data_IF_810976369616
#
_entry.id   IF_810976369616
#
_cell.length_a   1.000
_cell.length_b   1.000
_cell.length_c   1.000
_cell.angle_alpha   90.00
_cell.angle_beta   90.00
_cell.angle_gamma   90.00
#
_symmetry.space_group_name_H-M   'P 1'
#
loop_
_entity.id
_entity.type
_entity.pdbx_description
1 polymer ?
#
# COMPACT_ATOMS: atom_id res chain seq x y z
N UNK A 1 5.50 36.46 -35.80
CA UNK A 1 5.16 35.54 -35.20
C UNK A 1 6.51 34.99 -34.33
N UNK A 2 5.90 34.54 -33.11
CA UNK A 2 7.20 34.96 -32.25
C UNK A 2 7.18 33.71 -31.72
N UNK A 3 8.18 32.74 -31.77
CA UNK A 3 8.03 31.82 -31.68
C UNK A 3 8.65 31.30 -30.22
N UNK A 4 7.52 31.12 -29.52
CA UNK A 4 7.77 30.50 -27.98
C UNK A 4 8.40 29.34 -27.81
N UNK A 5 9.45 29.49 -27.71
CA UNK A 5 10.62 28.12 -26.95
C UNK A 5 9.56 28.08 -25.37
N UNK A 6 8.98 26.99 -25.65
CA UNK A 6 8.66 26.22 -24.05
C UNK A 6 10.25 25.71 -23.80
N UNK A 7 10.80 26.99 -22.68
CA UNK A 7 12.17 25.86 -22.51
C UNK A 7 11.10 25.17 -21.17
N UNK A 8 11.28 23.82 -21.18
CA UNK A 8 11.08 22.36 -20.20
C UNK A 8 11.98 23.18 -18.88
N UNK A 9 11.13 23.18 -17.60
CA UNK A 9 12.15 23.92 -16.83
C UNK A 9 13.26 22.87 -16.28
N UNK A 10 14.53 22.77 -16.46
CA UNK A 10 15.46 22.46 -16.08
C UNK A 10 15.24 21.37 -14.83
N UNK A 11 15.10 19.86 -14.98
CA UNK A 11 15.24 19.05 -13.29
C UNK A 11 16.60 19.66 -12.72
N UNK A 12 16.63 20.26 -11.60
CA UNK A 12 17.23 20.39 -10.63
C UNK A 12 18.07 19.26 -10.40
N UNK A 13 18.95 19.11 -10.66
CA UNK A 13 20.19 18.24 -10.36
C UNK A 13 20.20 17.46 -8.56
N UNK A 14 18.76 17.21 -8.56
CA UNK A 14 18.35 16.22 -7.62
C UNK A 14 18.14 15.02 -7.82
N UNK A 15 18.51 14.38 -6.43
CA UNK A 15 18.53 12.82 -6.32
C UNK A 15 17.30 12.58 -7.20
N UNK A 16 17.06 11.25 -8.22
CA UNK A 16 16.73 10.93 -9.44
C UNK A 16 16.05 9.50 -9.16
N UNK A 17 14.74 9.74 -9.16
CA UNK A 17 14.09 7.52 -9.40
C UNK A 17 14.21 7.24 -10.57
N UNK A 18 15.32 6.23 -10.14
CA UNK A 18 15.49 5.40 -11.57
C UNK A 18 15.07 4.20 -11.79
N UNK A 19 13.98 3.76 -11.28
CA UNK A 19 13.17 2.55 -10.98
C UNK A 19 11.90 2.76 -10.49
N UNK A 20 10.88 2.33 -11.48
CA UNK A 20 9.16 2.58 -10.91
C UNK A 20 8.95 0.88 -11.47
N UNK A 21 8.34 0.45 -10.03
CA UNK A 21 7.56 -0.47 -10.28
C UNK A 21 6.08 -0.08 -10.47
N UNK A 22 5.71 -0.97 -11.64
CA UNK A 22 4.01 -0.40 -11.80
C UNK A 22 3.76 -1.25 -11.84
N UNK A 23 3.97 -2.53 -11.60
CA UNK A 23 3.26 -3.99 -11.13
C UNK A 23 2.09 -3.79 -9.34
N UNK A 24 0.81 -4.08 -9.71
CA UNK A 24 -0.11 -4.17 -8.84
C UNK A 24 0.50 -5.10 -7.54
N UNK A 25 0.35 -4.63 -6.40
CA UNK A 25 0.39 -4.95 -5.06
C UNK A 25 0.25 -6.65 -5.40
N UNK A 26 0.97 -7.53 -4.35
CA UNK A 26 0.34 -9.18 -4.46
C UNK A 26 1.54 -9.68 -6.17
N UNK A 27 1.81 -8.55 -6.54
CA UNK A 27 2.41 -9.40 -7.90
C UNK A 27 4.04 -10.23 -7.69
N UNK A 28 4.42 -10.10 -7.04
CA UNK A 28 5.62 -10.10 -5.91
C UNK A 28 6.83 -9.14 -5.77
N UNK A 29 5.81 -8.22 -5.58
CA UNK A 29 6.67 -6.92 -5.74
C UNK A 29 7.81 -6.51 -4.15
N UNK A 30 7.59 -7.19 -2.58
CA UNK A 30 8.59 -7.06 -1.98
C UNK A 30 9.91 -7.72 -2.63
N UNK A 31 9.49 -9.31 -3.03
CA UNK A 31 11.08 -10.07 -3.85
C UNK A 31 11.46 -8.69 -4.71
N UNK A 32 10.69 -7.90 -5.80
CA UNK A 32 11.49 -6.80 -6.60
C UNK A 32 11.96 -6.31 -5.42
N UNK A 33 11.26 -5.35 -4.51
CA UNK A 33 11.95 -4.53 -3.58
C UNK A 33 13.10 -4.94 -3.06
N UNK A 34 13.48 -6.49 -2.62
CA UNK A 34 14.99 -6.78 -2.26
C UNK A 34 15.95 -6.94 -3.49
N UNK A 35 15.55 -7.77 -4.52
CA UNK A 35 15.87 -7.77 -5.43
C UNK A 35 16.92 -6.31 -6.10
N UNK A 36 15.99 -5.38 -6.29
CA UNK A 36 16.63 -3.85 -6.56
C UNK A 36 17.50 -3.51 -5.65
N UNK A 37 17.46 -3.74 -4.09
CA UNK A 37 18.23 -3.45 -2.84
C UNK A 37 19.84 -4.26 -2.91
N UNK A 38 19.18 -5.68 -3.42
CA UNK A 38 20.89 -6.37 -3.47
C UNK A 38 21.64 -6.22 -4.83
N UNK A 39 20.75 -5.61 -6.00
CA UNK A 39 21.24 -4.44 -6.92
C UNK A 39 21.81 -3.21 -6.47
N UNK A 40 22.06 -2.90 -5.93
CA UNK A 40 22.34 -1.39 -4.94
C UNK A 40 21.52 -0.04 -4.58
N UNK A 41 20.06 -0.67 -5.44
CA UNK A 41 19.17 0.39 -5.32
C UNK A 41 18.90 0.41 -3.88
N UNK A 42 18.35 1.66 -3.85
CA UNK A 42 17.26 2.00 -2.42
C UNK A 42 15.78 1.83 -2.23
N UNK A 43 15.05 1.15 -2.16
CA UNK A 43 13.77 1.07 -3.32
C UNK A 43 12.56 1.40 -2.09
N UNK A 44 11.97 2.19 -2.63
CA UNK A 44 10.85 2.52 -1.59
C UNK A 44 9.76 1.51 -1.86
N UNK A 45 8.56 0.56 -0.71
CA UNK A 45 7.87 -0.38 -0.76
C UNK A 45 7.00 0.18 0.43
N UNK A 46 5.78 -0.49 0.24
CA UNK A 46 4.40 -0.31 1.66
C UNK A 46 4.94 -0.80 2.61
N UNK A 47 5.97 -1.58 2.69
CA UNK A 47 6.49 -1.49 4.05
C UNK A 47 7.59 -0.84 4.72
N UNK A 48 8.16 0.08 4.00
CA UNK A 48 8.46 1.61 4.29
C UNK A 48 7.17 2.66 4.97
N UNK A 49 6.13 2.82 4.93
CA UNK A 49 5.21 2.79 5.04
C UNK A 49 4.46 2.89 5.79
N UNK A 50 4.60 1.46 6.05
CA UNK A 50 3.88 0.45 7.62
C UNK A 50 5.55 0.83 9.01
N UNK A 51 6.38 0.60 8.27
CA UNK A 51 7.69 0.68 9.43
C UNK A 51 7.76 -0.72 9.57
N UNK A 52 7.75 -1.69 8.56
CA UNK A 52 7.80 -3.06 8.56
C UNK A 52 8.67 -3.99 7.78
N UNK A 53 9.20 -2.91 7.45
CA UNK A 53 10.30 -3.93 6.22
C UNK A 53 11.29 -4.62 7.10
N UNK A 54 11.40 -6.04 6.66
CA UNK A 54 12.38 -6.57 6.60
C UNK A 54 13.75 -6.22 5.87
N UNK A 55 14.42 -6.53 6.52
CA UNK A 55 15.79 -6.40 5.80
C UNK A 55 16.16 -5.03 5.21
N UNK A 56 17.05 -4.08 5.49
CA UNK A 56 17.01 -2.92 4.68
C UNK A 56 16.12 -1.84 4.65
N UNK A 57 14.95 -1.53 5.17
CA UNK A 57 14.28 -1.04 5.69
C UNK A 57 14.99 0.47 6.00
N UNK A 58 14.45 1.65 5.67
CA UNK A 58 15.39 2.68 6.01
C UNK A 58 14.78 3.96 6.57
N UNK A 59 13.40 3.55 6.75
CA UNK A 59 12.62 4.59 7.35
C UNK A 59 11.64 3.94 8.22
N UNK A 60 12.11 4.18 10.04
CA UNK A 60 11.08 3.73 10.75
C UNK A 60 10.02 4.76 11.02
N UNK A 61 9.12 5.09 10.71
CA UNK A 61 7.88 5.75 11.41
C UNK A 61 8.06 5.85 12.83
N UNK A 62 7.53 7.58 13.20
CA UNK A 62 7.76 7.83 13.91
C UNK A 62 6.29 6.93 15.28
N UNK A 63 6.99 7.15 16.36
CA UNK A 63 5.71 6.39 17.30
C UNK A 63 4.01 7.07 17.19
N UNK A 64 4.59 8.48 16.77
CA UNK A 64 3.32 9.51 16.33
C UNK A 64 2.53 8.67 15.44
N UNK A 65 3.10 8.71 14.36
CA UNK A 65 2.72 7.83 12.86
C UNK A 65 2.04 6.46 13.12
N UNK A 66 2.68 6.05 13.97
CA UNK A 66 2.13 4.61 14.46
C UNK A 66 0.89 4.74 14.91
N UNK A 67 0.99 5.34 15.83
CA UNK A 67 -0.42 6.03 16.76
C UNK A 67 -1.88 6.35 15.53
N UNK A 68 -1.29 7.16 14.68
CA UNK A 68 -1.72 7.94 13.30
C UNK A 68 -1.74 9.35 14.14
N UNK A 69 -1.53 9.67 14.77
CA UNK A 69 -1.35 11.38 15.20
C UNK A 69 -0.47 12.39 13.92
N UNK A 70 0.29 11.65 13.59
CA UNK A 70 1.10 12.23 12.30
C UNK A 70 0.57 11.41 11.27
N UNK A 71 0.67 12.07 9.64
CA UNK A 71 0.34 11.24 8.72
C UNK A 71 1.20 11.12 7.69
N UNK A 72 2.44 11.68 7.94
CA UNK A 72 4.14 10.59 7.65
C UNK A 72 4.10 11.09 6.32
N UNK A 73 4.56 9.85 5.43
CA UNK A 73 4.17 9.34 3.81
C UNK A 73 3.06 9.33 3.63
N UNK A 74 1.66 8.61 4.22
CA UNK A 74 0.89 8.45 4.15
C UNK A 74 -0.14 10.18 3.51
N UNK A 75 0.19 11.23 4.57
CA UNK A 75 -0.38 12.51 4.05
C UNK A 75 0.17 12.83 2.78
N UNK A 76 1.84 12.48 2.51
CA UNK A 76 2.29 13.34 1.32
C UNK A 76 1.67 12.34 -0.09
N UNK A 77 1.67 11.24 -0.06
CA UNK A 77 1.08 10.37 -0.77
C UNK A 77 -0.79 11.10 -1.15
N UNK A 78 -1.41 11.53 -0.37
CA UNK A 78 -2.60 11.74 -0.29
C UNK A 78 -2.39 13.37 -0.86
N UNK A 79 -1.67 14.12 -0.49
CA UNK A 79 -1.23 15.61 -0.78
C UNK A 79 -1.23 15.20 -2.23
N UNK A 80 -0.03 14.23 -3.04
CA UNK A 80 0.26 13.68 -4.30
C UNK A 80 -1.53 13.49 -4.99
N UNK A 81 -2.36 12.75 -4.44
CA UNK A 81 -3.38 12.37 -5.14
C UNK A 81 -4.69 13.46 -5.54
N UNK A 82 -4.31 14.50 -4.56
CA UNK A 82 -5.16 15.86 -4.40
C UNK A 82 -4.75 16.71 -5.35
N UNK A 83 -3.20 16.99 -5.07
CA UNK A 83 -2.63 17.80 -6.33
C UNK A 83 -2.81 17.09 -8.02
N UNK A 84 -2.70 16.03 -8.03
CA UNK A 84 -3.18 15.46 -9.52
C UNK A 84 -4.50 15.65 -9.83
N UNK A 85 -5.56 15.56 -8.97
CA UNK A 85 -6.91 15.61 -9.12
C UNK A 85 -7.42 17.15 -9.30
N UNK A 86 -6.65 17.87 -8.53
CA UNK A 86 -6.82 19.64 -8.91
C UNK A 86 -5.99 19.66 -9.99
N UNK A 87 -5.36 19.20 -11.17
CA UNK A 87 -4.73 19.44 -12.11
C UNK A 87 -3.07 20.21 -11.56
N UNK A 88 -3.14 19.78 -10.43
CA UNK A 88 -1.60 20.99 -9.95
C UNK A 88 -0.56 20.11 -9.79
N UNK A 89 1.07 19.86 -10.49
CA UNK A 89 1.73 19.24 -10.44
C UNK A 89 2.20 18.60 -8.85
N UNK A 90 2.40 17.07 -9.12
CA UNK A 90 2.51 16.51 -7.44
C UNK A 90 4.06 16.95 -7.36
N UNK A 91 4.70 16.80 -6.01
CA UNK A 91 5.86 16.42 -5.72
C UNK A 91 6.62 15.45 -5.24
N UNK A 92 6.99 14.81 -5.69
CA UNK A 92 8.06 13.53 -5.17
C UNK A 92 9.21 13.56 -4.48
N UNK A 93 9.56 14.63 -3.99
CA UNK A 93 11.08 15.62 -3.47
C UNK A 93 10.83 14.10 -2.35
N UNK A 94 10.06 14.10 -1.00
CA UNK A 94 9.91 13.25 0.11
C UNK A 94 10.20 11.75 -0.18
N UNK A 95 9.93 11.54 -1.51
CA UNK A 95 9.92 10.39 -1.79
C UNK A 95 12.18 9.72 -2.65
N UNK A 96 12.74 10.61 -3.47
CA UNK A 96 13.38 10.79 -3.82
C UNK A 96 14.55 11.39 -2.99
N UNK A 97 14.64 11.81 -1.95
CA UNK A 97 15.72 12.18 -1.01
C UNK A 97 15.97 11.20 -0.23
N UNK A 98 15.27 10.13 -0.29
CA UNK A 98 15.42 9.18 0.21
C UNK A 98 15.82 7.53 -0.19
N UNK A 99 15.46 7.81 -1.61
CA UNK A 99 15.06 6.39 -2.51
C UNK A 99 15.39 6.81 -3.87
N UNK A 100 16.14 5.91 -4.59
CA UNK A 100 15.99 5.79 -5.68
C UNK A 100 15.50 4.55 -6.68
N UNK A 101 14.72 4.30 -5.78
CA UNK A 101 13.37 3.05 -6.54
C UNK A 101 12.45 2.98 -5.78
N UNK A 102 11.13 2.55 -6.45
CA UNK A 102 10.07 2.74 -5.67
C UNK A 102 9.47 1.96 -6.25
N UNK A 103 8.44 1.00 -5.34
CA UNK A 103 7.93 -0.06 -6.17
C UNK A 103 6.79 -0.40 -5.37
N UNK A 104 5.52 -1.53 -5.64
CA UNK A 104 3.91 -1.30 -4.47
C UNK A 104 3.86 -0.34 -4.84
N UNK A 105 2.68 -0.46 -3.98
CA UNK A 105 1.62 0.77 -3.36
C UNK A 105 2.30 1.67 -2.23
N UNK A 106 2.01 2.90 -2.34
CA UNK A 106 1.11 3.51 -2.94
C UNK A 106 2.04 4.39 -4.48
N UNK A 107 3.32 4.15 -4.34
CA UNK A 107 3.60 4.51 -6.04
C UNK A 107 3.42 3.79 -7.10
N UNK A 108 2.69 2.45 -6.95
CA UNK A 108 2.50 2.12 -8.00
C UNK A 108 1.31 2.89 -8.56
N UNK A 109 0.29 3.16 -8.07
CA UNK A 109 -0.62 3.88 -8.41
C UNK A 109 -0.66 5.15 -8.71
N UNK A 110 0.82 5.83 -9.12
CA UNK A 110 0.82 6.92 -9.72
C UNK A 110 1.79 6.79 -10.37
N UNK A 111 2.42 5.68 -11.05
CA UNK A 111 3.32 5.03 -12.11
C UNK A 111 3.67 6.32 -12.89
N UNK A 112 2.50 6.70 -13.55
CA UNK A 112 1.72 7.80 -15.21
C UNK A 112 2.98 9.00 -14.31
N UNK A 113 2.59 9.47 -13.28
CA UNK A 113 3.00 10.35 -12.64
C UNK A 113 4.55 10.62 -12.73
N UNK A 114 5.25 9.48 -11.99
CA UNK A 114 6.36 9.40 -12.00
C UNK A 114 7.21 9.21 -13.28
N UNK A 115 6.54 8.36 -13.98
CA UNK A 115 7.54 8.41 -15.05
C UNK A 115 7.40 9.65 -15.71
N UNK A 116 6.62 10.69 -15.96
CA UNK A 116 6.42 12.25 -16.19
C UNK A 116 7.30 13.11 -15.42
N UNK A 117 7.66 12.52 -14.36
CA UNK A 117 8.75 13.77 -13.32
C UNK A 117 9.61 13.36 -13.38
N UNK A 118 9.87 12.01 -13.87
CA UNK A 118 11.38 11.31 -13.88
C UNK A 118 11.05 10.43 -15.38
N UNK A 119 11.60 11.13 -16.51
CA UNK A 119 11.21 10.36 -17.55
C UNK A 119 12.25 9.39 -18.26
N UNK A 120 13.52 9.34 -17.41
CA UNK A 120 14.67 8.37 -17.61
C UNK A 120 14.35 7.22 -16.92
N UNK A 121 13.33 7.18 -15.84
CA UNK A 121 13.52 5.61 -15.10
C UNK A 121 13.10 4.76 -16.07
N UNK A 122 13.57 3.67 -15.46
CA UNK A 122 13.20 2.57 -15.99
C UNK A 122 11.97 1.92 -15.24
N UNK A 123 11.21 1.32 -15.90
CA UNK A 123 9.27 0.72 -15.27
C UNK A 123 9.51 -0.97 -15.39
N UNK A 124 9.62 -1.43 -14.43
CA UNK A 124 9.06 -2.69 -13.87
C UNK A 124 7.88 -2.89 -13.44
N UNK A 125 7.23 -3.46 -14.63
CA UNK A 125 6.00 -4.04 -15.01
C UNK A 125 5.82 -5.98 -14.05
N UNK A 126 5.66 -5.36 -12.69
CA UNK A 126 5.81 -6.95 -12.06
C UNK A 126 3.99 -7.89 -12.29
N UNK A 127 4.23 -9.10 -13.08
CA UNK A 127 2.69 -9.63 -13.51
C UNK A 127 2.97 -11.00 -13.18
N UNK A 128 1.59 -11.30 -12.87
CA UNK A 128 0.79 -12.89 -11.95
C UNK A 128 -0.18 -12.71 -13.01
N UNK A 129 -1.10 -14.21 -13.08
CA UNK A 129 -2.01 -14.72 -13.19
C UNK A 129 -2.98 -14.30 -12.57
N UNK A 130 -3.79 -13.34 -13.36
CA UNK A 130 -5.05 -12.38 -12.42
C UNK A 130 -5.73 -13.50 -11.41
N UNK A 131 -6.49 -14.43 -12.08
CA UNK A 131 -6.97 -15.43 -11.03
C UNK A 131 -6.63 -15.26 -9.79
N UNK A 132 -5.16 -16.09 -9.52
CA UNK A 132 -4.38 -16.44 -8.74
C UNK A 132 -3.53 -15.27 -7.66
N UNK A 133 -3.53 -13.31 -8.55
CA UNK A 133 -3.56 -12.47 -7.73
C UNK A 133 -4.91 -11.95 -6.95
N UNK A 134 -6.27 -12.43 -7.68
CA UNK A 134 -7.15 -12.30 -7.04
C UNK A 134 -7.01 -12.66 -5.44
N UNK A 135 -6.74 -14.57 -5.52
CA UNK A 135 -7.03 -15.22 -4.58
C UNK A 135 -5.93 -15.14 -3.65
N UNK A 136 -4.72 -14.13 -4.42
CA UNK A 136 -3.79 -13.61 -3.40
C UNK A 136 -4.52 -12.35 -2.30
N UNK A 137 -5.21 -11.31 -3.17
CA UNK A 137 -5.84 -9.96 -2.10
C UNK A 137 -6.95 -10.77 -1.51
N UNK A 138 -7.68 -11.30 -1.99
CA UNK A 138 -8.77 -11.96 -1.42
C UNK A 138 -8.43 -12.84 0.35
N UNK A 139 -7.06 -13.45 0.36
CA UNK A 139 -6.64 -14.04 1.28
C UNK A 139 -5.81 -12.85 2.24
N UNK A 140 -6.05 -11.99 1.84
CA UNK A 140 -4.45 -10.88 3.01
C UNK A 140 -5.54 -9.42 2.79
N UNK A 141 -5.09 -8.77 1.61
CA UNK A 141 -6.04 -7.58 1.82
C UNK A 141 -7.12 -7.05 2.12
N UNK A 142 -8.03 -7.99 1.37
CA UNK A 142 -9.56 -8.10 1.66
C UNK A 142 -9.84 -8.15 3.32
N UNK A 143 -9.25 -8.39 4.06
CA UNK A 143 -9.49 -8.89 5.45
C UNK A 143 -9.00 -7.60 6.26
N UNK A 144 -7.98 -6.80 5.42
CA UNK A 144 -7.44 -5.77 6.20
C UNK A 144 -7.95 -4.53 5.76
N UNK A 145 -9.12 -4.49 4.92
CA UNK A 145 -9.91 -3.82 4.42
C UNK A 145 -11.45 -3.50 5.06
N UNK A 146 -12.13 -4.74 5.51
CA UNK A 146 -13.13 -5.22 5.90
C UNK A 146 -13.71 -5.86 4.85
N UNK A 147 -13.52 -6.19 3.40
CA UNK A 147 -14.51 -6.85 2.46
C UNK A 147 -14.59 -8.07 2.64
N UNK A 148 -13.81 -8.85 3.82
CA UNK A 148 -13.77 -10.00 4.10
C UNK A 148 -15.20 -10.07 4.77
N UNK A 149 -14.92 -10.81 5.97
CA UNK A 149 -15.97 -11.45 7.00
C UNK A 149 -16.43 -9.82 7.50
N UNK A 150 -17.97 -10.54 8.31
CA UNK A 150 -18.75 -9.50 9.31
C UNK A 150 -17.64 -8.60 10.18
N UNK A 151 -16.94 -9.93 11.24
CA UNK A 151 -15.64 -9.44 12.10
C UNK A 151 -14.90 -8.60 11.31
N UNK A 152 -14.22 -8.77 9.96
CA UNK A 152 -13.29 -8.06 9.45
C UNK A 152 -13.97 -6.16 9.13
N UNK A 153 -14.92 -6.16 8.80
CA UNK A 153 -16.13 -5.10 8.76
C UNK A 153 -15.41 -4.74 10.22
N UNK A 154 -16.20 -5.14 11.52
CA UNK A 154 -16.19 -4.46 12.69
C UNK A 154 -14.86 -4.64 13.22
N UNK A 155 -13.64 -4.57 12.68
CA UNK A 155 -12.56 -4.59 13.54
C UNK A 155 -11.92 -3.69 12.28
N UNK A 156 -12.40 -3.40 11.21
CA UNK A 156 -11.73 -2.42 10.11
C UNK A 156 -12.56 -1.11 10.83
N UNK A 157 -13.49 -0.90 11.21
CA UNK A 157 -14.55 0.27 11.37
C UNK A 157 -14.28 0.31 12.79
N UNK A 158 -13.74 -0.10 14.06
CA UNK A 158 -13.55 0.10 15.12
C UNK A 158 -11.75 0.84 14.92
N UNK A 159 -11.05 -0.22 13.87
CA UNK A 159 -9.39 0.57 13.96
C UNK A 159 -9.54 2.04 13.16
N UNK A 160 -9.83 2.10 12.73
CA UNK A 160 -9.72 2.90 11.14
C UNK A 160 -10.73 3.88 11.60
N UNK A 161 -11.72 3.78 12.36
CA UNK A 161 -12.33 5.25 13.36
C UNK A 161 -11.89 5.60 14.08
N UNK A 162 -10.32 4.90 14.61
CA UNK A 162 -9.49 5.83 15.73
C UNK A 162 -8.74 6.80 15.18
N UNK A 163 -7.98 7.75 15.83
CA UNK A 163 -7.46 8.73 15.76
C UNK A 163 -6.14 7.81 14.72
N UNK A 164 -5.57 6.75 14.85
CA UNK A 164 -4.71 5.89 14.55
C UNK A 164 -4.76 5.44 13.34
N UNK A 165 -6.34 5.32 13.13
CA UNK A 165 -6.70 4.73 11.74
C UNK A 165 -7.49 5.06 10.57
N UNK A 166 -7.32 6.88 10.72
CA UNK A 166 -7.92 7.83 10.06
C UNK A 166 -7.17 7.90 8.88
N UNK A 167 -5.42 7.85 8.88
CA UNK A 167 -4.68 8.15 7.62
C UNK A 167 -4.96 6.56 6.73
N UNK A 168 -5.23 5.74 7.64
CA UNK A 168 -4.92 4.31 6.38
C UNK A 168 -6.47 4.24 5.81
N UNK A 169 -7.35 4.95 6.56
CA UNK A 169 -8.82 5.26 5.93
C UNK A 169 -8.24 6.09 4.61
N UNK A 170 -7.86 6.88 4.62
CA UNK A 170 -7.67 8.51 3.78
C UNK A 170 -6.89 7.88 2.42
N UNK A 171 -5.81 7.30 2.95
CA UNK A 171 -4.69 6.40 1.93
C UNK A 171 -5.28 5.46 1.04
N UNK A 172 -6.57 4.70 1.82
CA UNK A 172 -7.19 3.43 0.87
C UNK A 172 -8.26 4.46 -0.31
N UNK A 173 -9.21 5.18 0.40
CA UNK A 173 -9.82 5.66 -0.58
C UNK A 173 -8.65 6.58 -1.67
N UNK A 174 -7.53 6.72 -1.40
CA UNK A 174 -7.39 7.83 -2.68
C UNK A 174 -6.28 6.53 -3.58
N UNK A 175 -5.98 5.99 -2.78
CA UNK A 175 -5.44 4.72 -3.49
C UNK A 175 -6.58 4.19 -4.78
N UNK A 176 -8.01 3.82 -4.02
CA UNK A 176 -9.09 3.10 -4.78
C UNK A 176 -9.07 4.70 -5.86
N UNK A 177 -9.27 5.62 -5.90
CA UNK A 177 -9.69 6.88 -6.59
C UNK A 177 -8.19 6.79 -7.82
N UNK A 178 -6.92 6.50 -7.56
CA UNK A 178 -5.66 6.30 -8.40
C UNK A 178 -5.98 5.29 -9.27
N UNK A 179 -6.65 4.07 -8.19
CA UNK A 179 -6.23 2.81 -9.23
C UNK A 179 -7.22 3.01 -10.48
N UNK A 180 -8.80 3.35 -10.07
CA UNK A 180 -10.10 3.96 -10.98
C UNK A 180 -9.70 4.15 -12.46
N UNK A 181 -8.65 5.46 -12.00
CA UNK A 181 -8.25 6.40 -12.97
C UNK A 181 -7.45 5.36 -14.00
N UNK A 182 -6.48 4.48 -13.93
CA UNK A 182 -5.66 3.90 -14.41
C UNK A 182 -6.52 2.85 -15.06
N UNK A 183 -7.66 1.84 -14.43
CA UNK A 183 -8.16 1.16 -15.24
C UNK A 183 -8.94 2.23 -15.70
N UNK A 184 -9.32 2.79 -16.15
CA UNK A 184 -10.34 3.57 -17.10
C UNK A 184 -12.08 2.97 -16.14
N UNK A 185 -11.56 2.88 -14.58
CA UNK A 185 -13.35 2.29 -14.18
C UNK A 185 -13.84 3.34 -12.89
N UNK A 186 -14.74 4.52 -13.63
CA UNK A 186 -15.19 5.49 -12.68
C UNK A 186 -15.72 4.89 -11.30
N UNK A 187 -15.15 5.24 -10.19
CA UNK A 187 -16.14 4.97 -9.13
C UNK A 187 -15.49 3.46 -8.83
N UNK A 188 -14.26 2.62 -8.84
CA UNK A 188 -13.54 1.49 -8.34
C UNK A 188 -13.06 1.65 -6.78
N UNK A 189 -13.98 0.30 -6.47
CA UNK A 189 -13.70 0.19 -4.81
C UNK A 189 -13.08 -0.80 -4.85
N UNK A 190 -11.95 -1.32 -3.99
CA UNK A 190 -11.32 -2.39 -3.60
C UNK A 190 -12.41 -3.23 -2.74
N UNK A 191 -13.18 -2.70 -2.11
CA UNK A 191 -14.28 -3.35 -1.66
C UNK A 191 -14.68 -4.63 -2.89
N UNK A 192 -15.43 -3.49 -3.84
CA UNK A 192 -16.10 -4.37 -4.67
C UNK A 192 -15.09 -5.11 -5.58
N UNK A 193 -13.75 -5.13 -5.51
CA UNK A 193 -12.96 -6.04 -6.33
C UNK A 193 -12.41 -7.35 -5.41
N UNK A 194 -13.17 -7.07 -3.85
CA UNK A 194 -12.52 -8.21 -3.22
C UNK A 194 -14.16 -8.71 -3.10
N UNK A 195 -15.02 -8.82 -3.82
CA UNK A 195 -16.23 -9.52 -3.61
C UNK A 195 -16.46 -10.02 -5.15
N UNK A 196 -15.92 -9.39 -5.76
CA UNK A 196 -16.39 -9.82 -7.22
C UNK A 196 -15.21 -10.17 -8.02
N UNK A 197 -15.01 -11.47 -8.05
CA UNK A 197 -13.30 -12.28 -8.47
C UNK A 197 -13.40 -11.25 -10.50
N UNK A 198 -14.89 -11.32 -11.42
CA UNK A 198 -14.84 -10.92 -12.64
C UNK A 198 -14.31 -9.36 -12.77
N UNK A 199 -14.95 -8.77 -11.60
CA UNK A 199 -14.22 -7.12 -11.89
C UNK A 199 -12.82 -7.06 -11.17
N UNK A 200 -12.33 -7.83 -10.48
CA UNK A 200 -10.98 -7.36 -10.21
C UNK A 200 -10.13 -7.77 -10.88
N UNK A 201 -10.36 -9.00 -12.06
CA UNK A 201 -9.50 -9.28 -12.89
C UNK A 201 -9.76 -8.52 -14.14
N UNK A 202 -10.83 -7.75 -14.09
CA UNK A 202 -10.73 -6.92 -15.43
C UNK A 202 -9.88 -5.73 -15.28
N UNK A 203 -10.23 -5.52 -13.91
CA UNK A 203 -9.30 -4.14 -13.51
C UNK A 203 -7.43 -4.65 -13.56
N UNK A 204 -7.31 -5.78 -13.05
CA UNK A 204 -5.92 -6.27 -12.95
C UNK A 204 -5.67 -6.34 -14.44
N UNK A 205 -6.30 -6.49 -15.62
CA UNK A 205 -5.66 -7.17 -17.14
C UNK A 205 -5.60 -5.71 -17.25
N UNK A 206 -6.43 -4.46 -17.57
CA UNK A 206 -6.96 -3.05 -17.68
C UNK A 206 -5.28 -2.31 -17.52
N UNK A 207 -5.28 -2.64 -16.15
CA UNK A 207 -3.96 -2.20 -15.49
C UNK A 207 -2.64 -2.81 -16.05
N UNK A 208 -2.54 -3.96 -16.37
CA UNK A 208 -1.49 -4.34 -17.26
C UNK A 208 -1.45 -3.58 -18.30
N UNK A 209 -2.18 -4.23 -19.03
CA UNK A 209 -2.30 -3.26 -20.49
C UNK A 209 -2.40 -1.98 -20.68
N UNK A 210 -2.50 -0.90 -19.64
CA UNK A 210 -2.56 0.30 -19.67
C UNK A 210 -0.85 0.86 -19.35
N UNK A 211 -0.04 0.23 -18.19
CA UNK A 211 1.29 -0.17 -18.08
C UNK A 211 1.77 -0.22 -19.92
N UNK A 212 1.82 -0.92 -20.29
CA UNK A 212 2.35 -1.93 -21.45
C UNK A 212 2.28 -1.15 -22.79
N UNK A 213 0.58 -0.22 -22.70
CA UNK A 213 0.31 0.58 -24.03
C UNK A 213 0.99 1.74 -23.98
N UNK A 214 1.21 2.56 -22.35
CA UNK A 214 1.91 3.52 -22.50
C UNK A 214 3.52 3.52 -22.09
N UNK A 215 4.15 3.04 -21.55
CA UNK A 215 5.67 2.91 -21.25
C UNK A 215 6.35 2.61 -22.75
N UNK A 216 7.36 3.24 -22.90
CA UNK A 216 8.03 2.74 -23.80
C UNK A 216 8.54 1.68 -24.27
N UNK A 217 8.74 0.70 -24.85
CA UNK A 217 9.40 -0.82 -25.09
C UNK A 217 10.66 -0.74 -24.43
N UNK A 218 11.97 -0.11 -24.95
CA UNK A 218 13.24 0.51 -24.32
C UNK A 218 13.33 0.49 -22.89
N UNK A 219 12.14 1.35 -22.45
CA UNK A 219 12.10 1.68 -20.40
C UNK A 219 10.88 0.71 -19.95
N UNK A 220 10.78 -0.31 -20.59
CA UNK A 220 9.61 -1.49 -19.72
C UNK A 220 10.39 -2.57 -20.04
N UNK A 221 10.52 -3.20 -18.72
CA UNK A 221 10.17 -4.50 -18.48
C UNK A 221 9.05 -5.03 -17.94
N UNK A 222 8.34 -5.74 -18.53
CA UNK A 222 7.71 -7.43 -18.01
C UNK A 222 7.73 -8.63 -17.26
N UNK A 223 8.06 -7.94 -15.90
CA UNK A 223 8.39 -9.22 -14.95
C UNK A 223 7.38 -10.34 -14.77
N UNK A 224 7.60 -11.59 -15.31
CA UNK A 224 6.62 -12.39 -14.60
C UNK A 224 7.65 -13.10 -13.51
N UNK A 225 6.54 -12.99 -12.41
CA UNK A 225 7.03 -13.42 -11.07
C UNK A 225 6.79 -15.09 -11.34
N UNK A 226 7.88 -15.82 -10.66
CA UNK A 226 8.58 -16.93 -10.72
C UNK A 226 8.51 -17.78 -12.07
N UNK A 227 8.92 -16.92 -13.16
CA UNK A 227 9.75 -17.80 -13.96
C UNK A 227 10.98 -16.28 -14.61
N UNK A 228 11.19 -15.38 -14.23
CA UNK A 228 12.26 -14.28 -14.37
C UNK A 228 12.90 -14.35 -13.27
N UNK A 229 14.06 -13.38 -13.21
CA UNK A 229 15.08 -13.46 -12.29
C UNK A 229 16.40 -12.34 -12.13
N UNK A 230 17.15 -12.01 -11.28
CA UNK A 230 17.96 -11.87 -11.70
C UNK A 230 18.65 -11.27 -13.15
N UNK A 231 18.83 -11.93 -13.84
CA UNK A 231 19.17 -12.24 -15.15
C UNK A 231 18.81 -11.08 -16.08
N UNK A 232 16.96 -11.31 -15.66
CA UNK A 232 16.43 -10.05 -17.04
C UNK A 232 16.57 -9.24 -16.42
N UNK A 233 16.22 -8.65 -14.84
CA UNK A 233 16.25 -8.15 -14.27
C UNK A 233 17.13 -6.98 -14.11
N UNK A 234 18.39 -7.68 -13.77
CA UNK A 234 20.08 -6.94 -14.12
C UNK A 234 20.33 -6.51 -15.53
N UNK A 235 19.88 -7.10 -16.85
CA UNK A 235 20.25 -6.91 -17.99
C UNK A 235 19.55 -5.78 -18.64
N UNK A 236 18.50 -5.51 -18.48
CA UNK A 236 17.23 -4.57 -18.04
C UNK A 236 17.45 -3.12 -17.10
N UNK A 237 18.48 -3.40 -16.27
CA UNK A 237 18.52 -2.33 -15.89
C UNK A 237 20.59 -1.71 -15.72
N UNK A 238 21.03 -2.38 -16.54
CA UNK A 238 22.61 -2.24 -17.32
C UNK A 238 23.38 -2.83 -15.98
N UNK A 239 22.90 -3.41 -14.76
CA UNK A 239 23.96 -4.12 -13.60
C UNK A 239 24.08 -5.10 -13.47
N UNK A 240 25.12 -5.85 -12.96
CA UNK A 240 25.84 -7.13 -12.49
C UNK A 240 24.82 -7.75 -11.91
N UNK A 241 24.15 -8.63 -12.39
CA UNK A 241 24.14 -9.69 -11.88
C UNK A 241 24.69 -10.26 -10.13
N UNK A 242 23.88 -10.75 -8.98
CA UNK A 242 24.75 -11.32 -7.98
C UNK A 242 24.66 -12.89 -8.03
N UNK A 243 25.30 -13.73 -7.80
CA UNK A 243 25.04 -15.09 -8.00
C UNK A 243 24.25 -15.89 -6.88
N UNK A 244 23.97 -15.02 -5.92
CA UNK A 244 22.67 -15.49 -5.12
C UNK A 244 21.48 -15.37 -5.81
N UNK A 245 20.91 -16.65 -5.43
CA UNK A 245 18.81 -16.92 -6.16
C UNK A 245 18.39 -15.71 -5.81
N UNK A 246 17.48 -15.32 -6.95
CA UNK A 246 16.55 -14.35 -6.73
C UNK A 246 15.47 -14.49 -5.78
N UNK A 247 15.60 -13.40 -4.84
CA UNK A 247 14.50 -13.38 -3.19
C UNK A 247 13.37 -13.77 -3.71
N UNK A 248 12.76 -14.38 -2.84
CA UNK A 248 11.57 -15.19 -2.94
C UNK A 248 10.89 -14.90 -1.23
N UNK A 249 10.31 -13.79 -1.09
CA UNK A 249 10.03 -13.31 0.17
C UNK A 249 8.88 -13.37 0.34
N UNK A 250 8.30 -14.28 1.32
CA UNK A 250 6.71 -14.71 1.58
C UNK A 250 6.16 -13.82 2.65
N UNK A 251 5.48 -13.11 1.49
CA UNK A 251 5.00 -11.61 2.30
C UNK A 251 3.29 -12.20 2.80
N UNK A 252 2.84 -13.51 2.98
CA UNK A 252 1.33 -13.63 3.22
C UNK A 252 1.34 -13.76 4.68
N UNK A 253 2.77 -14.26 5.24
CA UNK A 253 3.16 -14.46 6.49
C UNK A 253 2.45 -12.87 7.18
N UNK A 254 3.77 -11.81 6.59
CA UNK A 254 3.51 -10.57 7.54
C UNK A 254 2.19 -9.96 7.18
N UNK A 255 1.47 -9.99 6.49
CA UNK A 255 -0.39 -9.70 6.27
C UNK A 255 -0.77 -10.56 7.44
N UNK A 256 -0.27 -11.85 7.54
CA UNK A 256 -1.02 -12.41 8.95
C UNK A 256 -0.54 -11.96 9.81
N UNK A 257 0.41 -11.31 10.46
CA UNK A 257 0.48 -10.47 11.77
C UNK A 257 -0.26 -9.29 11.91
N UNK A 258 -0.20 -8.52 10.55
CA UNK A 258 -0.66 -7.12 10.59
C UNK A 258 -1.84 -7.35 10.98
N UNK A 259 -2.64 -8.46 9.91
CA UNK A 259 -4.19 -8.66 10.32
C UNK A 259 -4.23 -9.47 12.01
N UNK A 260 -3.50 -9.55 12.24
CA UNK A 260 -3.11 -10.54 13.75
C UNK A 260 -3.50 -8.94 14.63
N UNK A 261 -2.27 -8.27 14.85
CA UNK A 261 -2.59 -6.90 15.46
C UNK A 261 -3.61 -5.95 15.41
N UNK A 262 -4.30 -5.78 14.32
CA UNK A 262 -5.37 -5.08 13.76
C UNK A 262 -6.85 -5.84 14.85
N UNK A 263 -6.78 -6.93 14.59
CA UNK A 263 -6.97 -7.66 15.52
C UNK A 263 -7.38 -7.88 17.46
N UNK A 264 -6.21 -7.59 17.59
CA UNK A 264 -5.64 -7.44 18.87
C UNK A 264 -5.97 -5.88 19.41
N UNK A 265 -5.65 -5.14 18.92
CA UNK A 265 -5.82 -3.64 19.12
C UNK A 265 -7.66 -3.31 18.80
N UNK A 266 -8.26 -3.94 18.20
CA UNK A 266 -9.64 -3.85 18.06
C UNK A 266 -10.43 -4.81 19.65
N UNK A 267 -9.76 -5.54 20.15
CA UNK A 267 -9.93 -6.46 21.01
C UNK A 267 -9.72 -6.10 22.24
N UNK A 268 -8.33 -4.88 22.26
CA UNK A 268 -8.20 -4.22 23.62
C UNK A 268 -9.33 -3.02 23.58
N UNK A 269 -9.46 -2.42 22.71
CA UNK A 269 -10.19 -1.12 22.40
C UNK A 269 -11.55 -1.03 22.86
N UNK A 270 -12.18 -2.37 22.32
CA UNK A 270 -13.44 -2.40 22.58
C UNK A 270 -13.98 -3.47 23.42
N UNK A 271 -13.18 -4.81 23.09
CA UNK A 271 -13.55 -5.84 24.61
C UNK A 271 -13.25 -5.85 25.30
N UNK A 272 -11.62 -5.49 26.22
CA UNK A 272 -12.15 -5.25 27.57
C UNK A 272 -12.69 -3.96 28.12
N UNK A 273 -13.11 -3.03 27.59
CA UNK A 273 -14.26 -1.85 27.67
C UNK A 273 -15.51 -2.40 28.29
N UNK A 274 -16.18 -3.26 27.64
CA UNK A 274 -17.04 -3.68 27.34
C UNK A 274 -17.44 -4.54 28.56
N UNK A 275 -16.26 -5.68 28.39
CA UNK A 275 -16.23 -6.93 29.52
C UNK A 275 -16.76 -5.91 31.10
N UNK A 276 -15.84 -4.92 31.14
CA UNK A 276 -15.57 -4.33 32.42
C UNK A 276 -16.96 -3.55 32.48
N UNK A 277 -17.76 -2.75 31.72
CA UNK A 277 -18.89 -2.42 31.61
C UNK A 277 -20.13 -3.68 32.25
N UNK A 278 -19.67 -4.68 31.81
CA UNK A 278 -20.78 -5.54 31.81
C UNK A 278 -20.49 -6.13 33.61
N UNK A 279 -19.02 -6.41 33.81
CA UNK A 279 -18.98 -6.64 35.35
C UNK A 279 -19.59 -5.57 36.18
N UNK A 280 -19.52 -4.35 35.69
CA UNK A 280 -19.84 -3.08 36.86
C UNK A 280 -21.38 -3.47 37.03
N UNK A 281 -21.98 -3.38 35.76
CA UNK A 281 -23.42 -3.84 35.45
C UNK A 281 -23.95 -4.40 36.33
N UNK A 282 -23.53 -6.13 36.21
CA UNK A 282 -23.42 -7.18 37.25
C UNK A 282 -23.45 -7.09 38.54
N UNK A 283 -22.56 -6.09 38.70
CA UNK A 283 -22.26 -5.54 40.39
C UNK A 283 -23.08 -4.94 41.17
N UNK A 284 -23.17 -3.69 40.35
CA UNK A 284 -24.50 -2.42 40.78
C UNK A 284 -25.98 -4.03 40.64
N UNK A 285 -26.22 -4.40 39.93
CA UNK A 285 -27.80 -5.11 39.86
C UNK A 285 -27.66 -6.18 41.19
N UNK A 286 -26.66 -7.00 41.63
CA UNK A 286 -26.51 -8.13 43.02
C UNK A 286 -26.60 -7.08 43.89
N UNK A 287 -25.80 -5.83 44.16
CA UNK A 287 -25.74 -4.58 45.43
C UNK A 287 -27.13 -4.14 45.28
N UNK A 288 -28.30 -3.76 44.49
CA UNK A 288 -29.39 -2.90 44.21
C UNK A 288 -30.62 -4.50 44.68
N UNK A 289 -30.12 -5.94 44.82
CA UNK A 289 -31.32 -7.04 45.42
C UNK A 289 -31.23 -7.25 46.14
N UNK A 290 -29.76 -6.38 47.51
CA UNK A 290 -30.23 -6.82 49.02
C UNK A 290 -31.18 -6.04 49.75
N UNK A 291 -32.44 -6.64 49.61
CA UNK A 291 -32.96 -6.23 50.60
C UNK A 291 -32.93 -5.92 51.87
N UNK A 292 -33.02 -4.67 52.53
CA UNK A 292 -32.53 -4.31 53.79
C UNK A 292 -33.44 -5.41 54.86
N UNK A 293 -32.64 -5.59 55.52
CA UNK A 293 -32.77 -6.36 56.49
C UNK A 293 -33.36 -5.67 57.61
N UNK A 294 -34.75 -5.86 57.82
CA UNK A 294 -35.72 -5.68 58.62
C UNK A 294 -35.19 -6.32 60.22
N UNK A 295 -34.86 -5.02 61.13
CA UNK A 295 -34.65 -5.06 62.44
C UNK A 295 -35.79 -5.95 63.11
N UNK A 296 -36.51 -7.18 63.28
CA UNK A 296 -37.25 -7.16 64.54
C UNK A 296 -35.98 -6.90 65.54
N UNK A 297 -37.30 -5.82 66.68
CA UNK A 297 -37.13 -5.65 67.80
C UNK A 297 -37.50 -6.62 68.42
#
# INVERSE_FOLDING_TARGET
>A
MALSLLIAPAAAAGKQLKVIGAGMGRTGTDSLRTALNELGFKTYHMCELLGICNEGGTRAPSPLEMLGFEGGHNELWAEVNRNITAGVEPDFSFLTDEFNAAVDFPSAAFWPELLKAYPNAKVVLTVRDPHKLYKSISNAWCHIIGAGTLLDQAVTEITFNRPWGRWNRAMQIEWAKATGRLVGVPGFTWVQACNDEAYAVAAFKAWDAKVKATVPADQLLVFETGKHGYTELAAFLGVKAPTTPYPHTNSTAEFTFVLFIFRFLALLTVGVPALLACCCLRCCLRRGGAKPKTKRG
#
